data_IF_538465038691
#
_entry.id   IF_538465038691
#
_cell.length_a   1.000
_cell.length_b   1.000
_cell.length_c   1.000
_cell.angle_alpha   90.00
_cell.angle_beta   90.00
_cell.angle_gamma   90.00
#
_symmetry.space_group_name_H-M   'P 1'
#
loop_
_entity.id
_entity.type
_entity.pdbx_description
1 polymer ?
#
# COMPACT_ATOMS: atom_id res chain seq x y z
N UNK A 1 -19.73 -13.15 -7.96
CA UNK A 1 -19.43 -11.85 -8.01
C UNK A 1 -17.79 -12.21 -8.77
N UNK A 2 -17.64 -11.12 -9.52
CA UNK A 2 -16.11 -11.18 -10.07
C UNK A 2 -15.34 -10.80 -9.52
N UNK A 3 -14.43 -11.86 -8.99
CA UNK A 3 -13.08 -11.18 -8.51
C UNK A 3 -12.25 -9.99 -8.91
N UNK A 4 -12.71 -8.83 -8.68
CA UNK A 4 -12.36 -7.62 -8.71
C UNK A 4 -11.06 -7.31 -8.32
N UNK A 5 -9.99 -7.94 -9.51
CA UNK A 5 -8.38 -7.25 -9.18
C UNK A 5 -8.05 -6.05 -9.67
N UNK A 6 -8.96 -5.15 -8.66
CA UNK A 6 -8.99 -3.84 -9.15
C UNK A 6 -8.92 -3.08 -7.78
N UNK A 7 -7.97 -1.95 -7.59
CA UNK A 7 -7.76 -1.08 -6.62
C UNK A 7 -8.71 0.48 -6.76
N UNK A 8 -9.60 0.72 -6.22
CA UNK A 8 -10.62 2.08 -6.58
C UNK A 8 -10.36 2.81 -5.61
N UNK A 9 -9.95 3.81 -5.84
CA UNK A 9 -10.20 5.22 -4.65
C UNK A 9 -11.23 6.39 -5.19
N UNK A 10 -11.67 7.15 -4.18
CA UNK A 10 -12.22 8.34 -4.64
C UNK A 10 -11.56 9.54 -4.47
N UNK A 11 -11.12 10.21 -5.66
CA UNK A 11 -10.79 11.45 -5.70
C UNK A 11 -11.52 12.50 -4.99
N UNK A 12 -11.97 12.50 -3.68
CA UNK A 12 -12.87 13.56 -2.99
C UNK A 12 -11.75 14.53 -3.20
N UNK A 13 -11.83 16.01 -2.94
CA UNK A 13 -11.00 16.67 -2.48
C UNK A 13 -10.09 15.90 -1.06
N UNK A 14 -8.78 16.01 -1.44
CA UNK A 14 -7.93 16.18 0.00
C UNK A 14 -7.75 16.52 1.05
N UNK A 15 -8.56 16.62 1.87
CA UNK A 15 -8.59 17.99 3.17
C UNK A 15 -6.91 17.50 3.55
N UNK A 16 -6.39 19.18 2.69
CA UNK A 16 -5.24 19.54 3.67
C UNK A 16 -4.51 18.41 4.06
N UNK A 17 -3.19 18.37 3.34
CA UNK A 17 -1.68 18.14 3.84
C UNK A 17 -1.28 19.43 4.83
N UNK A 18 -1.97 19.45 6.23
CA UNK A 18 -0.86 20.25 7.39
C UNK A 18 0.79 20.10 7.17
N UNK A 19 1.53 20.10 6.26
CA UNK A 19 3.20 19.84 6.73
C UNK A 19 3.40 21.17 7.26
N UNK A 20 4.17 20.81 8.28
CA UNK A 20 4.78 22.09 8.92
C UNK A 20 5.97 21.82 8.40
N UNK A 21 6.49 22.89 8.29
CA UNK A 21 8.21 23.35 7.67
C UNK A 21 8.88 22.95 8.33
N UNK A 22 9.77 22.07 8.09
CA UNK A 22 11.06 21.29 8.58
C UNK A 22 12.25 20.61 7.65
N UNK A 23 13.40 21.39 7.59
CA UNK A 23 14.64 21.22 6.42
C UNK A 23 14.99 19.82 7.15
N UNK A 24 15.62 19.09 6.61
CA UNK A 24 16.31 17.69 6.25
C UNK A 24 16.06 17.05 6.91
N UNK A 25 15.14 15.95 6.23
CA UNK A 25 14.99 14.59 6.03
C UNK A 25 14.77 14.43 4.56
N UNK A 26 14.76 13.36 3.60
CA UNK A 26 14.35 12.73 2.42
C UNK A 26 12.63 12.92 2.98
N UNK A 27 12.12 13.97 1.86
CA UNK A 27 10.22 13.44 1.96
C UNK A 27 10.05 12.60 1.47
N UNK A 28 8.66 11.44 1.93
CA UNK A 28 8.53 10.49 1.47
C UNK A 28 7.64 10.61 -0.08
N UNK A 29 7.53 9.57 -0.96
CA UNK A 29 6.36 9.63 -2.14
C UNK A 29 5.44 8.98 -0.95
N UNK A 30 4.47 9.31 -1.61
CA UNK A 30 2.98 7.87 -1.61
C UNK A 30 3.27 7.27 -2.82
N UNK A 31 3.10 5.73 -2.65
CA UNK A 31 2.78 4.90 -3.21
C UNK A 31 1.58 3.84 -3.62
N UNK A 32 1.44 3.01 -4.48
CA UNK A 32 0.47 2.12 -4.21
C UNK A 32 0.48 1.53 -5.56
N UNK A 33 0.73 -0.17 -5.49
CA UNK A 33 0.66 -1.17 -6.26
C UNK A 33 -0.74 -2.13 -5.81
N UNK A 34 -0.99 -2.71 -7.08
CA UNK A 34 -1.95 -3.80 -7.76
C UNK A 34 -1.66 -5.40 -7.15
N UNK A 35 -0.76 -5.77 -7.89
CA UNK A 35 -0.09 -6.84 -7.14
C UNK A 35 2.04 -6.30 -7.45
N UNK A 36 2.57 -6.64 -6.05
CA UNK A 36 3.87 -6.46 -6.18
C UNK A 36 4.76 -7.90 -6.89
N UNK A 37 6.38 -7.74 -7.09
CA UNK A 37 6.90 -8.22 -7.26
C UNK A 37 7.22 -9.81 -6.70
N UNK A 38 6.73 -9.36 -5.14
CA UNK A 38 6.84 -10.51 -4.10
C UNK A 38 5.53 -11.66 -4.58
N UNK A 39 4.52 -10.93 -5.39
CA UNK A 39 3.47 -12.32 -5.56
C UNK A 39 3.26 -12.41 -7.08
N UNK A 40 3.47 -13.72 -7.24
CA UNK A 40 3.22 -14.68 -8.78
C UNK A 40 4.14 -13.44 -9.62
N UNK A 41 4.69 -13.72 -10.94
CA UNK A 41 5.12 -13.55 -11.73
C UNK A 41 4.36 -11.65 -12.21
N UNK A 42 4.88 -11.05 -12.01
CA UNK A 42 4.19 -9.60 -12.18
C UNK A 42 5.06 -8.69 -13.11
N UNK A 43 4.54 -7.87 -13.92
CA UNK A 43 4.93 -6.97 -14.75
C UNK A 43 4.25 -5.52 -14.82
N UNK A 44 5.27 -4.56 -14.17
CA UNK A 44 5.05 -3.31 -13.97
C UNK A 44 5.02 -3.03 -15.49
N UNK A 45 3.98 -2.19 -15.95
CA UNK A 45 3.77 -1.39 -17.19
C UNK A 45 3.61 0.22 -17.32
N UNK A 46 4.25 0.90 -18.76
CA UNK A 46 4.14 2.17 -18.60
C UNK A 46 2.99 2.98 -18.40
N UNK A 47 2.85 4.21 -18.23
CA UNK A 47 1.79 5.01 -18.06
C UNK A 47 0.56 4.81 -19.15
N UNK A 48 1.07 4.70 -20.40
CA UNK A 48 0.82 4.58 -22.10
C UNK A 48 0.29 3.53 -22.05
N UNK A 49 0.96 2.60 -21.83
CA UNK A 49 0.40 0.93 -21.34
C UNK A 49 -1.07 0.65 -20.66
N UNK A 50 -0.38 1.08 -19.34
CA UNK A 50 -1.49 1.07 -18.27
C UNK A 50 -2.71 1.68 -19.01
N UNK A 51 -2.95 2.64 -19.87
CA UNK A 51 -3.94 3.31 -20.44
C UNK A 51 -4.76 2.42 -21.47
N UNK A 52 -3.37 2.52 -22.53
CA UNK A 52 -3.80 1.67 -23.60
C UNK A 52 -4.42 0.11 -22.77
N UNK A 53 -4.30 -0.65 -22.53
CA UNK A 53 -4.80 -2.01 -21.98
C UNK A 53 -5.91 -1.42 -20.66
N UNK A 54 -6.23 -0.22 -20.29
CA UNK A 54 -7.31 -0.33 -19.48
C UNK A 54 -6.80 -0.91 -17.75
N UNK A 55 -5.49 -1.18 -17.57
CA UNK A 55 -5.04 -0.94 -16.13
C UNK A 55 -5.07 -0.19 -15.21
N UNK A 56 -5.08 1.22 -15.93
CA UNK A 56 -5.47 2.66 -15.69
C UNK A 56 -6.36 3.43 -15.64
N UNK A 57 -7.26 3.48 -14.63
CA UNK A 57 -8.28 4.53 -15.29
C UNK A 57 -8.94 5.55 -14.34
N UNK A 58 -9.28 7.12 -15.01
CA UNK A 58 -9.81 7.97 -13.82
C UNK A 58 -10.72 9.32 -14.54
N UNK A 59 -11.67 9.32 -13.77
CA UNK A 59 -12.44 10.35 -14.01
C UNK A 59 -12.70 11.18 -12.65
N UNK A 60 -13.35 12.38 -12.85
CA UNK A 60 -13.94 13.37 -11.90
C UNK A 60 -13.61 12.55 -10.26
N UNK A 61 -14.07 11.89 -10.05
CA UNK A 61 -14.00 11.53 -8.59
C UNK A 61 -13.49 10.22 -7.97
N UNK A 62 -13.15 8.89 -9.14
CA UNK A 62 -12.66 7.67 -9.47
C UNK A 62 -11.07 7.62 -10.22
N UNK A 63 -10.22 7.07 -9.13
CA UNK A 63 -9.16 7.10 -9.85
C UNK A 63 -9.53 4.92 -9.86
N UNK A 64 -9.32 4.30 -11.09
CA UNK A 64 -8.92 2.59 -10.91
C UNK A 64 -7.33 2.31 -11.54
N UNK A 65 -7.27 1.51 -10.40
CA UNK A 65 -5.82 0.55 -10.79
C UNK A 65 -6.01 -0.81 -10.60
N UNK A 66 -6.11 -1.61 -11.51
CA UNK A 66 -5.77 -3.10 -11.88
C UNK A 66 -5.04 -4.07 -12.72
N UNK A 67 -4.95 -5.24 -11.99
CA UNK A 67 -4.47 -6.24 -13.08
C UNK A 67 -4.95 -6.51 -14.28
N UNK A 68 -3.65 -7.34 -15.57
CA UNK A 68 -4.41 -8.03 -16.40
C UNK A 68 -5.49 -9.21 -15.50
N UNK A 69 -6.48 -8.81 -15.50
CA UNK A 69 -7.55 -10.27 -15.75
C UNK A 69 -8.16 -11.14 -16.57
N UNK A 70 -7.32 -10.61 -17.75
CA UNK A 70 -7.95 -11.20 -19.38
C UNK A 70 -7.33 -12.11 -20.21
N UNK A 71 -5.63 -11.77 -19.35
CA UNK A 71 -4.51 -12.50 -20.48
C UNK A 71 -4.00 -13.76 -19.65
N UNK A 72 -4.23 -15.31 -20.44
CA UNK A 72 -3.85 -16.54 -19.70
C UNK A 72 -1.98 -16.33 -19.94
N UNK A 73 -1.45 -16.37 -19.22
CA UNK A 73 0.20 -16.27 -19.33
C UNK A 73 1.03 -17.20 -19.49
N UNK A 74 1.79 -17.62 -20.23
CA UNK A 74 2.65 -18.63 -20.54
C UNK A 74 4.00 -19.00 -19.27
N UNK A 75 4.24 -20.05 -18.65
CA UNK A 75 4.89 -20.09 -17.74
C UNK A 75 6.67 -19.87 -18.15
N UNK A 76 6.84 -19.39 -19.34
CA UNK A 76 8.05 -18.74 -20.13
C UNK A 76 7.95 -17.57 -20.19
N UNK A 77 7.13 -16.53 -20.39
CA UNK A 77 6.66 -15.53 -20.42
C UNK A 77 6.53 -14.46 -19.10
N UNK A 78 6.58 -12.90 -19.54
CA UNK A 78 6.33 -12.21 -18.48
C UNK A 78 5.24 -12.49 -17.59
N UNK A 79 5.67 -11.74 -16.49
CA UNK A 79 4.47 -11.68 -15.28
C UNK A 79 3.45 -11.11 -15.96
N UNK A 80 2.12 -11.13 -15.10
CA UNK A 80 0.66 -10.69 -15.04
C UNK A 80 0.96 -8.74 -15.23
N UNK A 81 0.52 -8.29 -16.31
CA UNK A 81 0.20 -6.76 -16.29
C UNK A 81 -0.14 -6.24 -15.11
N UNK A 82 0.72 -5.32 -14.48
CA UNK A 82 -0.01 -4.40 -13.13
C UNK A 82 0.39 -2.85 -12.86
N UNK A 83 0.00 -2.24 -12.20
CA UNK A 83 0.34 -1.11 -12.30
C UNK A 83 1.21 -0.56 -10.49
N UNK A 84 2.29 0.26 -10.79
CA UNK A 84 2.73 1.12 -9.93
C UNK A 84 2.53 2.07 -9.95
N UNK A 85 1.95 3.28 -9.06
CA UNK A 85 1.83 4.73 -9.33
C UNK A 85 2.52 5.45 -7.88
N UNK A 86 3.50 6.29 -8.22
CA UNK A 86 3.42 6.90 -7.02
C UNK A 86 3.51 8.53 -6.67
N UNK A 87 3.80 9.23 -5.98
CA UNK A 87 3.15 10.38 -6.41
C UNK A 87 4.61 11.37 -7.01
N UNK A 88 4.50 12.47 -7.30
CA UNK A 88 5.21 13.01 -7.66
C UNK A 88 5.99 14.09 -6.82
N UNK A 89 5.46 14.69 -5.58
CA UNK A 89 5.75 14.98 -4.93
C UNK A 89 5.77 14.59 -3.95
N UNK A 90 6.99 15.30 -2.93
CA UNK A 90 7.66 13.99 -1.54
C UNK A 90 6.90 14.75 -0.81
N UNK A 91 6.48 14.53 0.56
CA UNK A 91 5.70 15.12 1.79
C UNK A 91 6.77 14.68 3.03
N UNK A 92 6.62 16.16 3.87
CA UNK A 92 7.88 15.66 5.39
C UNK A 92 7.05 15.06 6.36
N UNK A 93 6.48 15.44 7.53
CA UNK A 93 5.68 14.94 8.67
C UNK A 93 4.32 15.53 7.84
N UNK A 94 3.25 15.34 8.51
CA UNK A 94 1.89 15.17 7.89
C UNK A 94 1.15 14.13 8.10
N UNK A 95 -0.28 14.57 7.68
CA UNK A 95 -1.10 13.47 7.83
C UNK A 95 -1.61 13.37 6.04
N UNK A 96 -1.83 11.76 5.75
CA UNK A 96 -2.03 11.11 4.97
C UNK A 96 -3.24 10.78 4.91
N UNK A 97 -4.31 11.22 4.26
CA UNK A 97 -5.40 10.60 4.05
C UNK A 97 -6.12 9.66 2.61
N UNK A 98 -6.64 8.30 2.69
CA UNK A 98 -7.35 7.97 1.20
C UNK A 98 -8.31 7.65 1.69
N UNK A 99 -8.81 7.70 0.70
CA UNK A 99 -10.59 6.63 0.56
C UNK A 99 -10.73 6.02 -0.30
N UNK A 100 -10.36 4.32 -0.05
CA UNK A 100 -10.69 2.99 -0.61
C UNK A 100 -11.84 2.76 -0.84
N UNK A 101 -12.52 2.81 -1.89
CA UNK A 101 -13.59 2.25 -2.16
C UNK A 101 -13.83 0.58 -2.67
N UNK A 102 -12.63 0.13 -2.96
CA UNK A 102 -12.56 -1.34 -3.11
C UNK A 102 -10.88 -1.67 -3.52
N UNK A 103 -9.96 -2.33 -2.85
CA UNK A 103 -8.82 -3.15 -3.53
C UNK A 103 -8.82 -4.77 -3.55
N UNK A 104 -7.80 -4.97 -4.71
CA UNK A 104 -7.90 -5.97 -5.16
C UNK A 104 -8.25 -7.47 -4.32
N UNK A 105 -8.60 -8.31 -4.80
CA UNK A 105 -8.64 -9.93 -4.33
C UNK A 105 -8.29 -10.80 -5.05
N UNK A 106 -8.12 -11.64 -4.48
CA UNK A 106 -7.81 -13.06 -4.96
C UNK A 106 -6.34 -13.63 -4.59
N UNK A 107 -6.43 -15.02 -4.66
CA UNK A 107 -5.44 -15.82 -4.82
C UNK A 107 -3.99 -15.11 -5.52
N UNK A 108 -2.73 -14.99 -4.86
CA UNK A 108 -1.53 -14.76 -5.42
C UNK A 108 -1.55 -13.10 -5.94
N UNK A 109 -3.07 -12.37 -5.02
CA UNK A 109 -2.38 -10.98 -5.15
C UNK A 109 -1.79 -9.65 -3.64
N UNK A 110 -1.35 -9.16 -3.69
CA UNK A 110 -0.53 -8.45 -3.13
C UNK A 110 -0.86 -7.29 -3.32
N UNK A 111 -1.79 -6.54 -3.14
CA UNK A 111 -1.33 -4.88 -2.95
C UNK A 111 -1.00 -3.87 -1.84
N UNK A 112 -0.49 -2.85 -2.09
CA UNK A 112 -0.24 -2.14 -0.83
C UNK A 112 -0.78 -0.59 -1.61
N UNK A 113 -0.78 -0.20 -0.21
CA UNK A 113 -0.83 1.52 -0.36
C UNK A 113 0.39 2.14 0.90
N UNK A 114 1.54 2.40 0.23
CA UNK A 114 2.73 2.83 0.94
C UNK A 114 3.35 3.74 1.15
N UNK A 115 4.11 4.49 2.12
CA UNK A 115 5.17 5.60 1.54
C UNK A 115 6.47 4.97 2.01
N UNK A 116 7.84 5.59 1.12
CA UNK A 116 9.13 5.65 1.66
C UNK A 116 9.87 7.12 1.37
N UNK A 117 11.24 6.81 1.44
CA UNK A 117 11.72 8.32 1.55
C UNK A 117 12.43 8.16 -0.08
N UNK A 118 12.11 9.63 -0.97
CA UNK A 118 12.26 9.64 -2.08
C UNK A 118 13.92 10.06 -1.95
N UNK A 119 14.43 9.74 -3.07
CA UNK A 119 15.70 9.51 -3.01
C UNK A 119 17.16 9.50 -2.04
N UNK A 120 16.36 8.20 -1.25
CA UNK A 120 17.26 7.13 -0.26
C UNK A 120 17.17 5.85 -0.79
N UNK A 121 18.29 5.37 -0.91
CA UNK A 121 18.43 3.89 -1.12
C UNK A 121 17.52 3.43 0.26
N UNK A 122 16.21 2.15 -0.18
CA UNK A 122 15.86 1.56 0.85
C UNK A 122 16.81 0.66 1.65
N UNK A 123 16.77 0.03 2.75
CA UNK A 123 15.52 0.49 3.68
C UNK A 123 16.31 1.87 4.67
N UNK A 124 16.96 2.73 4.06
CA UNK A 124 17.68 3.94 4.68
C UNK A 124 16.74 5.10 5.35
N UNK A 125 16.30 5.30 4.46
CA UNK A 125 15.05 6.28 4.33
C UNK A 125 13.92 6.13 5.44
N UNK A 126 13.59 4.46 5.49
CA UNK A 126 12.44 3.99 5.77
C UNK A 126 11.16 3.81 5.01
N UNK A 127 10.16 2.84 5.44
CA UNK A 127 8.31 2.25 4.65
C UNK A 127 7.94 2.62 5.63
N UNK A 128 6.82 2.99 5.34
CA UNK A 128 5.28 2.66 6.04
C UNK A 128 4.57 2.48 5.17
N UNK A 129 3.89 0.95 5.42
CA UNK A 129 2.78 0.02 4.85
C UNK A 129 1.04 0.48 5.50
N UNK A 130 0.99 1.22 5.14
CA UNK A 130 -0.57 1.87 5.54
C UNK A 130 -1.88 0.58 5.15
N UNK A 131 -1.52 -0.01 3.93
CA UNK A 131 -2.12 -0.91 3.97
C UNK A 131 -1.77 -1.71 2.74
N UNK A 132 -1.23 -3.28 3.78
CA UNK A 132 -1.00 -4.26 3.10
C UNK A 132 -1.25 -5.70 2.98
N UNK A 133 -1.81 -6.53 2.25
CA UNK A 133 -1.95 -7.91 2.70
C UNK A 133 -1.86 -8.63 1.56
N UNK A 134 -2.07 -9.53 1.73
CA UNK A 134 -1.92 -11.19 0.68
C UNK A 134 -2.73 -12.26 -0.11
N UNK A 135 -2.91 -12.46 -0.63
CA UNK A 135 -4.30 -13.46 -0.99
C UNK A 135 -5.50 -13.68 -0.47
N UNK A 136 -6.28 -12.04 -0.44
CA UNK A 136 -7.28 -11.66 0.69
C UNK A 136 -7.52 -12.76 1.77
N UNK A 137 -6.35 -12.82 2.44
CA UNK A 137 -6.19 -12.62 4.12
C UNK A 137 -7.41 -12.17 4.73
N UNK A 138 -8.09 -11.24 4.32
CA UNK A 138 -9.48 -10.35 5.44
C UNK A 138 -8.65 -9.51 6.27
N UNK A 139 -7.63 -9.06 6.79
CA UNK A 139 -6.72 -8.37 8.11
C UNK A 139 -6.15 -7.42 6.84
N UNK A 140 -5.72 -6.40 7.14
CA UNK A 140 -4.93 -5.54 6.65
C UNK A 140 -3.22 -5.92 7.32
N UNK A 141 -2.38 -5.45 7.13
CA UNK A 141 -1.09 -5.44 8.18
C UNK A 141 -0.56 -3.91 8.14
N UNK A 142 -0.52 -3.21 9.13
CA UNK A 142 0.29 -1.67 9.09
C UNK A 142 1.38 -2.08 9.19
N UNK A 143 2.61 -1.79 8.85
CA UNK A 143 3.78 -2.53 8.69
C UNK A 143 4.66 -1.18 8.81
N UNK A 144 6.55 -0.55 9.33
CA UNK A 144 7.19 -0.49 8.89
C UNK A 144 8.42 -1.40 8.74
N UNK A 145 9.22 -0.74 8.07
CA UNK A 145 10.53 -1.02 7.33
C UNK A 145 11.43 0.29 7.92
N UNK A 146 12.63 -0.49 8.13
CA UNK A 146 13.75 0.43 8.49
C UNK A 146 15.15 -0.01 8.29
N UNK A 147 16.06 0.50 8.45
CA UNK A 147 17.31 0.10 8.12
C UNK A 147 18.38 -0.62 9.39
N UNK A 148 18.05 -0.22 10.55
CA UNK A 148 18.98 -0.78 11.81
C UNK A 148 18.54 -0.15 12.94
N UNK A 149 18.13 -1.20 14.05
CA UNK A 149 18.23 -1.19 15.36
C UNK A 149 16.83 0.21 15.67
N UNK A 150 15.94 -0.40 15.11
CA UNK A 150 14.44 0.17 15.39
C UNK A 150 13.14 -1.08 15.84
N UNK A 151 12.74 -0.95 16.74
CA UNK A 151 11.72 -2.08 17.11
C UNK A 151 10.67 -1.03 17.97
N UNK A 152 9.55 -1.65 18.13
CA UNK A 152 8.51 -0.96 18.89
C UNK A 152 8.30 -1.08 20.33
N UNK A 153 8.19 -0.24 21.20
CA UNK A 153 7.88 -0.91 22.34
C UNK A 153 6.36 -0.68 22.77
N UNK A 154 6.13 -2.52 22.82
CA UNK A 154 5.04 -2.62 22.97
C UNK A 154 4.22 -1.85 24.35
N UNK A 155 4.38 -1.92 25.61
CA UNK A 155 4.88 -1.26 27.19
C UNK A 155 3.87 -0.01 26.84
N UNK A 156 4.52 1.20 25.29
CA UNK A 156 4.10 2.51 25.59
C UNK A 156 3.16 2.75 24.03
N UNK A 157 2.45 1.26 23.40
CA UNK A 157 1.29 1.40 22.79
C UNK A 157 -0.12 1.73 23.23
N UNK A 158 -0.36 2.73 22.75
CA UNK A 158 -1.67 2.92 22.89
C UNK A 158 -2.40 2.90 21.54
N UNK A 159 -2.84 1.57 21.65
CA UNK A 159 -3.57 1.54 19.77
C UNK A 159 -4.45 0.32 20.29
N UNK A 160 -5.90 0.22 19.14
CA UNK A 160 -6.73 -0.64 18.72
C UNK A 160 -6.57 -2.12 18.46
N UNK A 161 -5.11 -1.55 17.65
CA UNK A 161 -4.69 -3.04 16.78
C UNK A 161 -3.88 -3.68 17.82
N UNK A 162 -3.70 -4.99 16.99
CA UNK A 162 -3.15 -6.39 17.39
C UNK A 162 -1.73 -5.91 17.00
N UNK A 163 -0.30 -6.31 18.06
CA UNK A 163 0.70 -6.05 17.71
C UNK A 163 1.26 -7.19 17.05
N UNK A 164 1.74 -7.54 16.20
CA UNK A 164 2.41 -8.70 15.77
C UNK A 164 4.27 -8.83 15.98
N UNK A 165 4.85 -8.69 15.05
CA UNK A 165 6.44 -8.52 15.12
C UNK A 165 6.76 -7.39 15.47
N UNK A 166 7.80 -7.08 16.69
CA UNK A 166 7.69 -5.62 16.88
C UNK A 166 9.24 -5.29 16.13
N UNK A 167 9.72 -5.84 15.94
CA UNK A 167 11.59 -5.62 14.99
C UNK A 167 11.00 -4.60 13.75
N UNK A 168 11.22 -3.93 13.54
CA UNK A 168 11.05 -2.91 12.31
C UNK A 168 12.26 -2.95 11.02
N UNK A 169 13.50 -3.18 11.59
CA UNK A 169 14.72 -3.76 10.83
C UNK A 169 14.29 -4.47 9.65
N UNK A 170 14.50 -4.13 8.41
CA UNK A 170 13.95 -4.70 7.06
C UNK A 170 15.27 -6.23 7.01
N UNK A 171 16.76 -6.14 7.15
CA UNK A 171 17.59 -7.21 7.10
C UNK A 171 16.71 -8.01 8.18
N UNK A 172 16.11 -8.31 8.87
CA UNK A 172 15.97 -9.25 10.22
C UNK A 172 14.43 -9.70 9.88
N UNK A 173 14.44 -10.73 10.51
CA UNK A 173 13.11 -11.56 10.04
C UNK A 173 12.63 -11.51 9.06
N UNK A 174 13.31 -12.11 8.00
CA UNK A 174 13.25 -12.45 6.56
C UNK A 174 12.22 -11.13 5.79
N UNK A 175 12.91 -9.48 7.12
CA UNK A 175 12.34 -8.38 6.17
C UNK A 175 10.28 -8.58 6.25
N UNK A 176 9.91 -8.95 7.92
CA UNK A 176 8.77 -8.58 8.11
C UNK A 176 8.53 -7.62 8.22
N UNK A 177 9.49 -6.58 8.92
CA UNK A 177 9.26 -5.37 9.39
C UNK A 177 7.97 -5.35 10.66
N UNK A 178 8.39 -4.44 11.41
CA UNK A 178 7.02 -4.32 12.57
C UNK A 178 5.78 -4.35 12.38
N UNK A 179 4.66 -4.72 12.87
CA UNK A 179 3.52 -5.28 12.18
C UNK A 179 2.05 -5.01 13.22
N UNK A 180 1.43 -4.15 12.74
CA UNK A 180 0.17 -3.93 13.55
C UNK A 180 -1.15 -4.20 12.83
N UNK A 181 -1.95 -5.26 13.42
CA UNK A 181 -3.03 -5.72 12.44
C UNK A 181 -4.14 -5.27 13.42
N UNK A 182 -5.18 -4.62 12.15
CA UNK A 182 -6.35 -3.47 13.07
C UNK A 182 -7.46 -4.66 13.67
N UNK A 183 -7.74 -4.24 14.82
CA UNK A 183 -8.98 -5.11 15.18
C UNK A 183 -10.24 -4.57 15.46
N UNK A 184 -11.39 -4.54 14.99
CA UNK A 184 -11.62 -6.40 14.61
C UNK A 184 -11.03 -6.04 13.24
N UNK A 185 -10.15 -7.43 12.99
CA UNK A 185 -9.60 -7.23 11.16
C UNK A 185 -10.16 -7.30 10.24
N UNK A 186 -11.52 -8.64 10.52
CA UNK A 186 -12.11 -9.05 9.25
C UNK A 186 -12.84 -8.03 8.82
N UNK A 187 -13.03 -6.59 8.84
CA UNK A 187 -13.12 -5.71 7.74
C UNK A 187 -12.17 -4.68 7.07
N UNK A 188 -10.75 -4.77 7.31
CA UNK A 188 -9.84 -4.41 6.88
C UNK A 188 -9.23 -4.11 5.70
N UNK A 189 -9.45 -5.42 4.79
CA UNK A 189 -9.04 -6.08 3.89
C UNK A 189 -9.70 -7.08 3.38
N UNK A 190 -9.14 -7.19 2.05
CA UNK A 190 -10.03 -8.11 0.88
C UNK A 190 -11.52 -7.86 0.68
N UNK A 191 -11.77 -9.04 0.08
CA UNK A 191 -13.52 -9.28 0.29
C UNK A 191 -14.44 -8.40 1.46
N UNK A 192 -14.27 -8.69 2.16
CA UNK A 192 -15.03 -8.20 3.53
C UNK A 192 -15.60 -6.15 3.50
N UNK A 193 -13.75 -6.02 3.27
CA UNK A 193 -13.57 -4.56 3.28
C UNK A 193 -14.63 -4.30 1.91
N UNK A 194 -14.28 -5.00 0.63
CA UNK A 194 -15.28 -4.64 -0.31
C UNK A 194 -16.48 -4.69 -0.33
N UNK A 195 -16.88 -5.49 0.55
CA UNK A 195 -18.72 -5.42 0.51
C UNK A 195 -18.75 -4.77 1.21
N UNK A 196 -18.21 -4.03 2.29
CA UNK A 196 -19.03 -2.83 3.14
C UNK A 196 -18.69 -1.75 2.11
N UNK A 197 -18.26 -1.69 1.39
CA UNK A 197 -18.33 -0.40 -0.21
C UNK A 197 -16.65 0.32 0.50
N UNK A 198 -15.70 -0.25 0.88
CA UNK A 198 -14.56 0.54 1.24
C UNK A 198 -14.46 1.36 2.90
N UNK A 199 -13.45 2.11 2.99
CA UNK A 199 -13.61 2.74 3.79
C UNK A 199 -11.91 3.62 4.14
N UNK A 200 -12.31 4.63 5.00
CA UNK A 200 -10.83 5.30 5.38
C UNK A 200 -9.17 5.02 5.73
N UNK A 201 -8.56 5.10 5.08
CA UNK A 201 -6.93 5.40 5.72
C UNK A 201 -6.51 6.54 6.29
N UNK A 202 -5.87 6.72 7.63
CA UNK A 202 -5.36 7.66 7.87
C UNK A 202 -4.15 7.52 8.27
N UNK A 203 -2.61 8.00 7.94
CA UNK A 203 -1.57 7.85 8.48
C UNK A 203 -0.75 9.36 8.80
N UNK A 204 -0.72 9.35 10.55
CA UNK A 204 0.31 10.71 11.04
C UNK A 204 1.50 10.27 11.02
N UNK A 205 2.91 10.71 10.02
CA UNK A 205 3.98 10.62 10.73
C UNK A 205 4.69 12.25 11.27
N UNK A 206 5.14 11.99 12.50
CA UNK A 206 4.77 13.23 13.44
C UNK A 206 6.92 12.98 13.70
N UNK A 207 7.26 14.19 14.42
CA UNK A 207 8.59 14.22 15.02
C UNK A 207 8.87 13.85 16.09
#
# INVERSE_FOLDING_TARGET
MPSTMALTFSLAPILHTVASSVSRLSNPVVGVSVLTSRSISCSYVDQKTAISKNLSYTNSNTLIMRADYTTALSSSGPGRDSVRIQSKKAYGFGVTIVNVRAMPVGCGTWPALWSNANGVTWPQGGEIDMIEGVNSQGASNSVLHTSWNCAMDQSSMVQTGAPGNLNCTSTQNSNAGCIVQPQPSANSFGPNFNAEGGGWYAVGAQK
#
